data_IF_415919382323
#
_entry.id   IF_415919382323
#
_cell.length_a   1.000
_cell.length_b   1.000
_cell.length_c   1.000
_cell.angle_alpha   90.00
_cell.angle_beta   90.00
_cell.angle_gamma   90.00
#
_symmetry.space_group_name_H-M   'P 1'
#
loop_
_entity.id
_entity.type
_entity.pdbx_description
1 polymer ?
#
# COMPACT_ATOMS: atom_id res chain seq x y z
N UNK A 1 20.12 -10.48 -6.11
CA UNK A 1 19.37 -9.22 -5.78
C UNK A 1 19.48 -9.27 -4.62
N UNK A 2 19.91 -8.87 -3.40
CA UNK A 2 19.71 -8.38 -2.24
C UNK A 2 19.46 -7.39 -1.81
N UNK A 3 18.16 -6.96 -2.22
CA UNK A 3 17.54 -5.36 -2.01
C UNK A 3 17.00 -4.97 -0.76
N UNK A 4 17.45 -3.74 -0.45
CA UNK A 4 16.76 -2.96 0.85
C UNK A 4 16.50 -1.82 0.93
N UNK A 5 15.98 -0.72 1.71
CA UNK A 5 15.80 0.30 1.63
C UNK A 5 16.44 0.99 2.50
N UNK A 6 16.53 2.38 1.80
CA UNK A 6 17.46 3.19 2.56
C UNK A 6 16.84 4.41 2.93
N UNK A 7 16.18 4.64 4.42
CA UNK A 7 15.64 5.83 4.69
C UNK A 7 16.27 7.00 4.80
N UNK A 8 16.07 8.17 4.50
CA UNK A 8 16.82 9.25 4.72
C UNK A 8 15.10 10.11 5.19
N UNK A 9 15.44 10.98 6.03
CA UNK A 9 14.71 11.96 6.97
C UNK A 9 15.59 13.64 6.40
N UNK A 10 14.36 14.20 5.78
CA UNK A 10 15.21 15.29 5.77
C UNK A 10 14.15 16.66 6.19
N UNK A 11 14.73 16.76 7.70
CA UNK A 11 13.59 18.18 7.80
C UNK A 11 14.18 19.47 7.72
N UNK A 12 14.95 19.67 6.50
CA UNK A 12 15.11 20.88 6.12
C UNK A 12 14.69 21.88 4.97
N UNK A 13 13.28 21.60 5.00
CA UNK A 13 12.24 21.64 3.91
C UNK A 13 11.57 23.15 4.59
N UNK A 14 12.60 24.22 4.27
CA UNK A 14 11.82 25.38 4.56
C UNK A 14 10.69 25.70 3.43
N UNK A 15 10.38 24.98 2.59
CA UNK A 15 8.94 25.40 1.61
C UNK A 15 7.66 24.70 2.54
N UNK A 16 6.65 25.60 2.07
CA UNK A 16 5.13 25.07 2.81
C UNK A 16 4.81 24.17 1.86
N UNK A 17 4.98 23.63 0.54
CA UNK A 17 4.94 22.54 -0.08
C UNK A 17 4.81 21.29 0.47
N UNK A 18 4.38 19.82 0.86
CA UNK A 18 4.81 19.41 1.65
C UNK A 18 5.15 17.98 0.53
N UNK A 19 6.06 17.48 0.21
CA UNK A 19 7.17 16.28 -0.01
C UNK A 19 7.27 15.70 1.06
N UNK A 20 6.49 14.69 1.66
CA UNK A 20 7.02 13.98 3.26
C UNK A 20 8.51 14.42 3.02
N UNK A 21 8.88 14.47 4.15
CA UNK A 21 9.93 14.48 4.45
C UNK A 21 11.09 13.38 4.56
N UNK A 22 10.24 12.01 4.58
CA UNK A 22 10.93 10.80 4.58
C UNK A 22 11.08 9.99 2.48
N UNK A 23 12.42 10.68 2.48
CA UNK A 23 13.23 9.39 0.94
C UNK A 23 12.93 8.08 1.36
N UNK A 24 12.31 7.03 0.30
CA UNK A 24 13.11 5.65 0.57
C UNK A 24 13.46 5.68 -0.58
N UNK A 25 14.72 5.31 -0.44
CA UNK A 25 16.05 4.68 -1.82
C UNK A 25 15.88 2.95 -1.55
N UNK A 26 15.93 2.73 -3.05
CA UNK A 26 16.12 1.05 -2.81
C UNK A 26 17.38 1.03 -3.45
N UNK A 27 18.06 -0.11 -2.75
CA UNK A 27 19.66 -0.18 -2.56
C UNK A 27 20.05 -1.91 -3.22
N UNK A 28 20.84 -1.67 -3.73
CA UNK A 28 21.46 -3.26 -3.55
C UNK A 28 22.33 -3.28 -3.38
N UNK A 29 22.48 -4.24 -2.30
CA UNK A 29 23.97 -4.85 -1.11
C UNK A 29 24.95 -6.01 -2.31
N UNK A 30 24.47 -7.05 -3.29
CA UNK A 30 25.06 -7.16 -3.98
C UNK A 30 26.14 -6.51 -5.22
N UNK A 31 25.72 -4.82 -5.25
CA UNK A 31 26.80 -3.89 -6.00
C UNK A 31 27.50 -3.42 -4.95
N UNK A 32 27.32 -2.96 -3.78
CA UNK A 32 28.20 -2.36 -2.78
C UNK A 32 27.61 -2.59 -1.04
N UNK A 33 28.51 -2.33 -0.23
CA UNK A 33 27.71 -2.60 1.09
C UNK A 33 27.66 -0.47 1.18
N UNK A 34 27.96 -0.01 0.67
CA UNK A 34 27.75 1.48 0.91
C UNK A 34 26.83 1.80 0.10
N UNK A 35 26.47 3.33 1.01
CA UNK A 35 25.20 3.81 0.02
C UNK A 35 26.43 5.50 -0.43
N UNK A 36 26.25 5.95 -1.11
CA UNK A 36 25.71 6.06 -2.34
C UNK A 36 25.93 4.66 -3.95
N UNK A 37 26.64 4.34 -3.17
CA UNK A 37 27.04 3.29 -4.52
C UNK A 37 26.62 2.01 -4.84
N UNK A 38 25.75 1.62 -4.11
CA UNK A 38 24.78 0.87 -4.19
C UNK A 38 23.32 1.07 -4.33
N UNK A 39 23.15 2.21 -4.42
CA UNK A 39 21.70 2.65 -5.52
C UNK A 39 21.42 2.35 -6.38
N UNK A 40 20.13 2.25 -6.03
CA UNK A 40 19.15 1.71 -7.48
C UNK A 40 18.35 2.52 -8.13
N UNK A 41 17.07 2.66 -7.23
CA UNK A 41 16.46 3.99 -7.85
C UNK A 41 15.44 4.52 -7.10
N UNK A 42 14.85 5.63 -6.89
CA UNK A 42 13.72 5.81 -5.65
C UNK A 42 12.61 5.21 -5.68
N UNK A 43 12.00 4.65 -4.48
CA UNK A 43 11.35 3.70 -4.36
C UNK A 43 10.19 4.89 -4.62
N UNK A 44 9.14 4.57 -5.41
CA UNK A 44 7.67 5.40 -5.92
C UNK A 44 6.55 5.33 -4.67
N UNK A 45 5.85 6.37 -4.34
CA UNK A 45 4.60 6.52 -3.46
C UNK A 45 4.03 5.37 -4.10
N UNK A 46 3.32 5.50 -5.56
CA UNK A 46 2.49 5.08 -5.99
C UNK A 46 2.47 3.55 -7.23
N UNK A 47 1.81 2.90 -7.51
CA UNK A 47 2.07 1.79 -8.34
C UNK A 47 1.34 1.84 -9.43
N UNK A 48 1.05 3.00 -10.42
CA UNK A 48 -0.05 2.63 -11.18
C UNK A 48 0.61 1.54 -12.10
N UNK A 49 0.02 0.73 -12.53
CA UNK A 49 0.37 0.12 -13.56
C UNK A 49 -0.16 0.03 -14.94
N UNK A 50 -1.30 0.73 -15.30
CA UNK A 50 -1.63 1.86 -16.32
C UNK A 50 -1.59 3.46 -16.84
N UNK A 51 0.15 3.82 -15.95
CA UNK A 51 -0.08 4.92 -16.17
C UNK A 51 1.03 5.47 -17.29
N UNK A 52 0.44 6.04 -17.87
CA UNK A 52 1.63 6.59 -19.27
C UNK A 52 2.59 6.82 -18.59
N UNK A 53 3.49 6.79 -17.66
CA UNK A 53 4.65 7.20 -17.57
C UNK A 53 4.70 6.48 -15.98
N UNK A 54 5.87 5.20 -16.74
CA UNK A 54 6.52 4.16 -15.74
C UNK A 54 7.21 4.78 -14.95
N UNK A 55 7.25 4.59 -14.11
CA UNK A 55 8.72 5.13 -12.76
C UNK A 55 9.54 3.83 -13.04
N UNK A 56 11.10 4.67 -12.92
CA UNK A 56 12.49 3.78 -13.12
C UNK A 56 12.46 2.28 -12.44
N UNK A 57 11.56 2.68 -11.22
CA UNK A 57 11.49 1.46 -10.86
C UNK A 57 10.61 0.05 -11.15
N UNK A 58 9.59 0.71 -11.91
CA UNK A 58 8.22 -0.47 -12.57
C UNK A 58 8.94 -1.11 -13.91
N UNK A 59 10.10 0.40 -14.47
CA UNK A 59 10.26 -0.08 -15.76
C UNK A 59 11.62 -1.00 -15.38
N UNK A 60 12.67 -1.39 -14.36
CA UNK A 60 12.82 -2.25 -14.21
C UNK A 60 13.04 -3.51 -13.57
N UNK A 61 11.29 -3.37 -13.00
CA UNK A 61 11.20 -4.90 -12.10
C UNK A 61 9.50 -5.51 -12.82
N UNK A 62 8.84 -4.48 -13.72
CA UNK A 62 7.90 -4.60 -14.39
C UNK A 62 7.12 -5.07 -13.23
N UNK A 63 6.33 -6.34 -13.76
CA UNK A 63 4.94 -6.66 -13.06
C UNK A 63 5.54 -7.46 -11.95
N UNK A 64 6.69 -7.67 -11.30
CA UNK A 64 6.94 -8.06 -9.97
C UNK A 64 7.35 -6.88 -9.35
N UNK A 65 7.28 -5.65 -9.58
CA UNK A 65 7.26 -4.11 -8.90
C UNK A 65 6.11 -4.13 -7.13
N UNK A 66 5.31 -4.53 -7.54
CA UNK A 66 4.63 -4.61 -6.62
C UNK A 66 4.78 -5.70 -5.46
N UNK A 67 5.06 -7.11 -5.61
CA UNK A 67 5.42 -7.51 -4.78
C UNK A 67 6.92 -7.51 -4.08
N UNK A 68 7.76 -7.11 -4.80
CA UNK A 68 9.01 -6.25 -4.31
C UNK A 68 8.60 -5.33 -3.53
N UNK A 69 7.84 -4.29 -4.07
CA UNK A 69 7.84 -3.12 -2.95
C UNK A 69 7.71 -3.59 -1.43
N UNK A 70 6.06 -4.25 -1.62
CA UNK A 70 5.48 -4.93 -0.43
C UNK A 70 6.28 -5.51 0.65
N UNK A 71 7.03 -6.43 -0.20
CA UNK A 71 8.73 -6.96 0.45
C UNK A 71 9.10 -6.31 1.32
N UNK A 72 9.66 -5.70 0.85
CA UNK A 72 10.76 -4.16 0.97
C UNK A 72 10.00 -3.32 2.36
N UNK A 73 8.64 -2.91 1.96
CA UNK A 73 8.23 -1.95 2.85
C UNK A 73 7.79 -2.85 4.23
N UNK A 74 7.80 -4.09 4.10
CA UNK A 74 7.64 -5.42 5.24
C UNK A 74 8.90 -5.61 6.01
N UNK A 75 9.90 -5.95 4.99
CA UNK A 75 11.50 -6.22 5.75
C UNK A 75 11.61 -4.39 6.71
N UNK A 76 11.42 -3.20 6.02
CA UNK A 76 11.80 -2.19 6.84
C UNK A 76 10.82 -1.44 7.82
N UNK A 77 9.76 -2.31 8.20
CA UNK A 77 8.49 -2.27 9.20
C UNK A 77 8.66 -2.93 10.47
N UNK A 78 9.77 -3.94 10.39
CA UNK A 78 10.23 -4.58 11.18
C UNK A 78 11.35 -4.32 11.77
N UNK A 79 12.22 -3.30 10.93
CA UNK A 79 13.67 -2.97 11.64
C UNK A 79 13.55 -1.75 12.45
N UNK A 80 12.60 -1.15 11.85
CA UNK A 80 13.03 0.55 11.92
C UNK A 80 11.95 0.65 13.65
N UNK A 81 12.67 1.45 14.49
CA UNK A 81 12.08 1.44 15.56
C UNK A 81 10.98 3.02 15.37
N UNK A 82 11.24 4.01 14.95
CA UNK A 82 10.98 5.24 14.25
C UNK A 82 9.63 5.26 14.40
N UNK A 83 8.59 5.84 15.40
CA UNK A 83 7.22 5.92 14.94
C UNK A 83 6.78 6.84 13.61
N UNK A 84 7.56 7.84 12.84
CA UNK A 84 6.93 8.45 12.02
C UNK A 84 7.26 7.74 11.06
N UNK A 85 8.72 7.02 10.36
CA UNK A 85 8.95 6.06 9.61
C UNK A 85 8.13 5.08 9.52
N UNK A 86 7.62 4.47 11.18
CA UNK A 86 6.69 3.29 10.91
C UNK A 86 5.23 3.56 10.08
N UNK A 87 4.86 5.14 10.32
CA UNK A 87 4.13 5.36 10.23
C UNK A 87 3.51 5.89 7.85
N UNK A 88 4.58 6.86 7.89
CA UNK A 88 5.22 6.54 6.28
C UNK A 88 5.42 5.35 5.57
N UNK A 89 5.68 4.31 6.04
CA UNK A 89 5.66 2.91 6.07
C UNK A 89 4.33 2.12 5.37
N UNK A 90 3.76 2.16 6.68
CA UNK A 90 2.13 2.05 6.60
C UNK A 90 1.63 2.72 5.91
N UNK A 91 1.77 3.79 5.41
CA UNK A 91 0.90 4.88 4.65
C UNK A 91 1.40 4.57 2.83
N UNK A 92 2.32 3.76 2.79
CA UNK A 92 2.66 3.75 1.57
C UNK A 92 2.49 2.06 1.38
N UNK A 93 2.42 1.33 1.98
CA UNK A 93 1.80 0.01 2.26
C UNK A 93 -0.15 -0.36 1.61
N UNK A 94 -0.70 0.69 2.68
CA UNK A 94 -2.23 1.22 2.23
C UNK A 94 -2.26 1.97 0.88
N UNK A 95 -1.75 2.58 0.10
CA UNK A 95 -1.44 3.06 -1.29
C UNK A 95 -1.19 1.80 -2.10
N UNK A 96 -0.77 0.85 -1.78
CA UNK A 96 -0.07 -0.17 -2.89
C UNK A 96 -1.38 -1.05 -2.97
N UNK A 97 -1.64 -1.56 -1.80
CA UNK A 97 -3.02 -2.55 -1.79
C UNK A 97 -4.01 -1.90 -0.68
N UNK A 98 -4.26 -0.91 -1.58
CA UNK A 98 -5.86 -0.46 -1.21
C UNK A 98 -6.55 -1.44 -0.97
N UNK A 99 -7.62 -1.26 0.49
CA UNK A 99 -8.58 -1.86 0.87
C UNK A 99 -9.65 -1.74 -0.50
N UNK A 100 -10.58 -2.62 -0.17
CA UNK A 100 -11.70 -2.05 -1.38
C UNK A 100 -12.60 -1.28 -0.99
N UNK A 101 -12.88 0.44 -1.09
CA UNK A 101 -13.47 0.95 -0.03
C UNK A 101 -14.54 0.84 0.13
N UNK A 102 -15.69 -0.57 0.10
CA UNK A 102 -16.80 -0.41 0.13
C UNK A 102 -17.10 -1.74 1.41
N UNK A 103 -16.04 -2.64 1.87
CA UNK A 103 -15.64 -3.67 2.78
C UNK A 103 -16.27 -3.89 3.97
N UNK A 104 -17.89 -3.90 4.09
CA UNK A 104 -18.19 -3.84 5.38
C UNK A 104 -18.73 -5.12 5.99
N UNK A 105 -18.60 -5.44 7.65
CA UNK A 105 -19.35 -6.48 8.17
C UNK A 105 -21.05 -6.77 7.79
N UNK A 106 -21.63 -7.66 7.68
CA UNK A 106 -22.37 -8.48 7.49
C UNK A 106 -23.56 -8.41 9.32
N UNK A 107 -24.17 -7.89 9.35
CA UNK A 107 -24.68 -7.53 10.70
C UNK A 107 -24.94 -8.91 11.28
N UNK A 108 -25.56 -9.88 10.37
CA UNK A 108 -26.53 -11.04 10.26
C UNK A 108 -25.00 -12.75 10.14
N UNK A 109 -23.98 -12.61 9.34
CA UNK A 109 -23.39 -13.55 9.30
C UNK A 109 -21.65 -13.05 10.20
N UNK A 110 -21.58 -11.66 10.11
CA UNK A 110 -20.30 -11.05 10.30
C UNK A 110 -19.50 -11.56 9.34
N UNK A 111 -19.74 -11.66 8.46
CA UNK A 111 -18.68 -12.32 6.89
C UNK A 111 -18.67 -10.73 6.44
N UNK A 112 -17.25 -10.46 5.59
CA UNK A 112 -16.66 -9.05 5.30
C UNK A 112 -17.43 -9.23 4.14
N UNK A 113 -18.09 -8.01 3.40
CA UNK A 113 -18.69 -8.58 2.04
C UNK A 113 -18.51 -6.83 1.40
N UNK A 114 -18.84 -6.81 0.34
CA UNK A 114 -18.49 -5.14 -0.55
C UNK A 114 -20.13 -4.74 -0.52
N UNK A 115 -20.56 -4.06 0.11
CA UNK A 115 -21.63 -3.12 0.44
C UNK A 115 -22.02 -2.36 -1.20
N UNK A 116 -22.90 -2.29 -1.47
CA UNK A 116 -24.05 -1.65 -2.52
C UNK A 116 -23.98 0.00 -1.58
N UNK A 117 -23.72 0.78 -2.03
CA UNK A 117 -23.63 2.67 -1.60
C UNK A 117 -25.75 2.82 -2.22
N UNK A 118 -26.19 2.91 -1.77
CA UNK A 118 -27.72 3.50 -2.03
C UNK A 118 -27.77 5.38 -1.52
N UNK A 119 -28.68 5.80 -2.62
CA UNK A 119 -28.95 7.20 -2.13
C UNK A 119 -29.29 7.60 -0.66
N UNK A 120 -29.59 6.67 0.30
CA UNK A 120 -29.74 6.62 1.32
C UNK A 120 -29.18 5.95 2.16
N UNK A 121 -27.87 5.17 2.37
CA UNK A 121 -27.45 4.66 2.90
C UNK A 121 -26.30 3.98 2.25
N UNK A 122 -25.57 2.60 3.18
CA UNK A 122 -24.89 1.61 2.84
C UNK A 122 -25.87 0.30 3.05
N UNK A 123 -25.38 -0.91 2.28
CA UNK A 123 -26.05 -2.20 2.36
C UNK A 123 -25.23 -2.82 4.37
N UNK A 124 -25.73 -3.00 4.70
CA UNK A 124 -25.28 -3.86 5.95
C UNK A 124 -25.31 -5.27 6.31
N UNK A 125 -26.61 -5.84 5.08
CA UNK A 125 -26.21 -7.28 5.05
C UNK A 125 -26.29 -7.80 3.71
N UNK A 126 -25.17 -9.08 4.08
CA UNK A 126 -24.69 -9.62 2.74
C UNK A 126 -26.01 -9.74 1.78
N UNK A 127 -25.13 -10.83 0.56
CA UNK A 127 -26.16 -10.95 -0.75
C UNK A 127 -27.32 -12.11 -0.33
N UNK A 128 -26.37 -12.91 0.43
CA UNK A 128 -26.36 -14.72 0.79
C UNK A 128 -27.48 -14.50 1.93
N UNK A 129 -27.52 -13.92 3.03
CA UNK A 129 -28.39 -13.52 3.66
C UNK A 129 -29.50 -12.49 3.68
N UNK A 130 -29.75 -11.51 2.61
CA UNK A 130 -30.99 -11.55 2.45
C UNK A 130 -31.50 -12.43 1.24
N UNK A 131 -30.93 -13.21 0.68
CA UNK A 131 -31.55 -14.48 -0.47
C UNK A 131 -32.58 -15.41 0.25
N UNK A 132 -31.39 -15.26 1.44
CA UNK A 132 -32.59 -16.46 2.89
C UNK A 132 -33.48 -15.71 3.06
N UNK A 133 -33.61 -14.84 3.50
CA UNK A 133 -34.59 -14.10 3.80
C UNK A 133 -35.93 -14.26 2.90
N UNK A 134 -35.80 -14.02 1.36
CA UNK A 134 -37.10 -13.67 0.51
C UNK A 134 -37.46 -15.07 0.56
N UNK A 135 -36.67 -16.49 0.73
CA UNK A 135 -37.13 -17.84 0.24
C UNK A 135 -37.88 -18.09 1.27
N UNK A 136 -37.48 -17.45 3.04
CA UNK A 136 -38.70 -17.78 4.15
C UNK A 136 -39.39 -17.48 4.06
N UNK A 137 -39.91 -16.86 2.84
CA UNK A 137 -41.08 -15.82 3.47
C UNK A 137 -42.07 -16.57 2.07
N UNK A 138 -41.29 -17.33 1.13
CA UNK A 138 -42.06 -17.61 -0.15
C UNK A 138 -43.09 -18.86 0.00
N UNK A 139 -42.92 -19.45 1.55
CA UNK A 139 -43.68 -20.56 2.17
C UNK A 139 -44.89 -20.33 2.89
#
# INVERSE_FOLDING_TARGET
>A
MNLSLHIEKNYNLKDYLKPSHIRLAVIDLDKSKDYPANFVCMLPRTINPNAKTQNKFQEKYGSKSQEIIKKLLNQALKTEDDQDLKKELIARLTLIDPKPKNMVKCNICGEEFKSKSFRYGKQKTCYDCIAKRYVDKAE
#
